data_IF_333740434453
#
_entry.id   IF_333740434453
#
_cell.length_a   1.000
_cell.length_b   1.000
_cell.length_c   1.000
_cell.angle_alpha   90.00
_cell.angle_beta   90.00
_cell.angle_gamma   90.00
#
_symmetry.space_group_name_H-M   'P 1'
#
loop_
_entity.id
_entity.type
_entity.pdbx_description
1 polymer ?
#
# COMPACT_ATOMS: atom_id res chain seq x y z
N UNK A 1 -27.85 20.48 8.01
CA UNK A 1 -26.05 20.27 7.91
C UNK A 1 -25.69 21.66 6.27
N UNK A 2 -26.34 21.50 5.62
CA UNK A 2 -26.08 22.58 4.82
C UNK A 2 -25.61 23.47 4.75
N UNK A 3 -26.57 24.23 5.63
CA UNK A 3 -26.92 25.60 6.14
C UNK A 3 -25.50 26.66 6.81
N UNK A 4 -24.47 25.43 7.49
CA UNK A 4 -24.27 25.89 8.16
C UNK A 4 -22.18 26.37 7.23
N UNK A 5 -22.49 25.52 6.30
CA UNK A 5 -20.97 25.93 5.11
C UNK A 5 -21.22 27.16 4.77
N UNK A 6 -22.33 27.62 4.35
CA UNK A 6 -22.45 28.96 3.72
C UNK A 6 -22.13 30.17 4.83
N UNK A 7 -22.45 29.96 5.85
CA UNK A 7 -22.57 31.22 7.20
C UNK A 7 -21.31 31.31 7.36
N UNK A 8 -20.15 29.75 7.33
CA UNK A 8 -18.36 30.52 7.27
C UNK A 8 -17.67 30.93 6.15
N UNK A 9 -17.82 30.85 4.63
CA UNK A 9 -16.94 30.88 3.91
C UNK A 9 -16.22 29.54 3.41
N UNK A 10 -16.30 28.26 4.26
CA UNK A 10 -15.39 27.75 4.46
C UNK A 10 -15.73 26.45 3.72
N UNK A 11 -15.03 26.01 2.17
CA UNK A 11 -15.46 25.10 1.47
C UNK A 11 -15.34 23.57 2.13
N UNK A 12 -16.19 22.80 2.16
CA UNK A 12 -15.84 21.53 2.72
C UNK A 12 -14.70 20.48 2.63
N UNK A 13 -13.76 21.01 1.74
CA UNK A 13 -12.64 20.61 1.69
C UNK A 13 -11.19 21.52 2.60
N UNK A 14 -12.09 22.47 3.61
CA UNK A 14 -11.34 22.90 4.17
C UNK A 14 -11.14 22.91 5.68
N UNK A 15 -12.07 21.84 5.75
CA UNK A 15 -12.77 21.49 7.19
C UNK A 15 -11.85 19.90 7.20
N UNK A 16 -10.95 19.06 6.62
CA UNK A 16 -9.83 17.87 6.49
C UNK A 16 -8.89 18.44 7.62
N UNK A 17 -8.59 18.26 8.26
CA UNK A 17 -7.19 18.46 9.30
C UNK A 17 -6.31 17.60 8.69
N UNK A 18 -5.42 17.47 8.09
CA UNK A 18 -4.49 16.62 7.67
C UNK A 18 -4.13 16.44 6.46
N UNK A 19 -4.32 16.98 5.43
CA UNK A 19 -4.18 16.33 3.79
C UNK A 19 -2.92 17.80 3.45
N UNK A 20 -2.32 17.84 4.11
CA UNK A 20 -0.93 19.13 3.42
C UNK A 20 0.60 18.22 3.64
N UNK A 21 0.66 16.84 3.36
CA UNK A 21 1.81 16.25 2.68
C UNK A 21 0.98 16.13 1.35
N UNK A 22 1.02 16.91 0.72
CA UNK A 22 1.48 16.60 -0.54
C UNK A 22 2.82 16.43 -1.16
N UNK A 23 3.54 16.04 -0.36
CA UNK A 23 5.14 15.67 -0.86
C UNK A 23 4.67 15.25 -2.47
N UNK A 24 4.95 15.92 -3.39
CA UNK A 24 5.41 16.15 -4.85
C UNK A 24 6.14 14.60 -4.69
N UNK A 25 5.83 12.97 -4.62
CA UNK A 25 6.67 12.15 -5.67
C UNK A 25 5.98 11.98 -7.14
N UNK A 26 6.39 12.64 -7.59
CA UNK A 26 6.69 12.77 -8.76
C UNK A 26 7.71 12.18 -9.53
N UNK A 27 7.79 10.74 -9.38
CA UNK A 27 8.72 9.84 -10.23
C UNK A 27 7.41 9.09 -10.82
N UNK A 28 7.79 9.08 -12.23
CA UNK A 28 6.52 8.65 -13.08
C UNK A 28 6.30 7.38 -12.99
N UNK A 29 5.22 7.21 -11.87
CA UNK A 29 4.88 5.78 -11.46
C UNK A 29 4.12 5.08 -12.93
N UNK A 30 4.64 4.34 -13.43
CA UNK A 30 4.49 3.64 -14.27
C UNK A 30 2.85 2.94 -14.19
N UNK A 31 1.94 2.79 -15.00
CA UNK A 31 0.26 2.36 -14.19
C UNK A 31 0.45 1.18 -13.89
N UNK A 32 1.52 0.13 -14.32
CA UNK A 32 1.65 -1.05 -14.46
C UNK A 32 2.34 -1.29 -12.54
N UNK A 33 2.84 -0.22 -12.14
CA UNK A 33 3.38 0.24 -11.32
C UNK A 33 2.32 0.37 -9.92
N UNK A 34 0.91 0.96 -10.00
CA UNK A 34 -0.20 0.66 -9.73
C UNK A 34 -0.48 -0.40 -9.57
N UNK A 35 -0.74 -1.60 -10.18
CA UNK A 35 -1.34 -2.67 -10.25
C UNK A 35 -1.45 -2.94 -8.96
N UNK A 36 -2.47 -3.93 -8.88
CA UNK A 36 -2.74 -4.58 -7.67
C UNK A 36 -1.28 -5.46 -7.21
N UNK A 37 -1.40 -6.01 -8.15
CA UNK A 37 -0.07 -7.10 -8.22
C UNK A 37 1.22 -6.46 -8.37
N UNK A 38 1.36 -5.46 -8.51
CA UNK A 38 2.85 -4.65 -8.41
C UNK A 38 3.18 -4.01 -6.85
N UNK A 39 2.31 -3.89 -6.43
CA UNK A 39 1.92 -3.19 -4.75
C UNK A 39 1.78 -4.31 -4.31
N UNK A 40 1.65 -5.88 -3.96
CA UNK A 40 1.36 -6.52 -3.08
C UNK A 40 2.92 -7.49 -3.64
N UNK A 41 3.31 -7.30 -4.76
CA UNK A 41 4.91 -8.02 -4.56
C UNK A 41 6.16 -7.09 -4.21
N UNK A 42 5.68 -5.84 -4.07
CA UNK A 42 6.59 -4.96 -3.65
C UNK A 42 6.69 -5.43 -2.22
N UNK A 43 5.04 -5.16 -1.62
CA UNK A 43 5.01 -5.14 -0.34
C UNK A 43 5.67 -6.92 0.42
N UNK A 44 5.50 -7.86 -0.07
CA UNK A 44 5.20 -8.96 0.23
C UNK A 44 7.11 -9.26 0.26
N UNK A 45 8.40 -8.83 -0.68
CA UNK A 45 9.23 -8.81 -1.06
C UNK A 45 9.96 -8.34 0.14
N UNK A 46 9.41 -6.68 0.39
CA UNK A 46 9.89 -5.89 1.56
C UNK A 46 10.05 -6.56 3.33
N UNK A 47 8.44 -7.52 3.39
CA UNK A 47 8.73 -8.15 4.57
C UNK A 47 9.10 -9.31 5.12
N UNK A 48 9.51 -10.05 3.66
CA UNK A 48 10.54 -11.29 3.59
C UNK A 48 11.95 -10.52 3.42
N UNK A 49 12.56 -10.10 3.57
CA UNK A 49 13.47 -8.76 3.59
C UNK A 49 14.07 -8.93 5.33
N UNK A 50 12.75 -8.20 5.46
CA UNK A 50 12.61 -7.69 7.33
C UNK A 50 12.86 -8.86 8.12
N UNK A 51 11.94 -10.02 7.40
CA UNK A 51 12.57 -11.50 8.13
C UNK A 51 13.24 -12.61 7.62
N UNK A 52 14.24 -11.77 6.90
CA UNK A 52 15.59 -12.87 6.39
C UNK A 52 15.12 -13.73 5.77
N UNK A 53 14.16 -13.71 4.78
CA UNK A 53 13.46 -14.79 3.84
C UNK A 53 12.65 -15.87 4.84
N UNK A 54 11.93 -15.61 6.05
CA UNK A 54 11.51 -16.39 6.97
C UNK A 54 9.95 -16.43 6.16
N UNK A 55 9.41 -17.19 5.59
CA UNK A 55 8.29 -17.45 4.80
C UNK A 55 7.25 -17.60 6.01
N UNK A 56 7.31 -17.97 7.00
CA UNK A 56 6.38 -18.02 8.17
C UNK A 56 5.90 -17.32 9.01
N UNK A 57 7.20 -16.45 8.96
CA UNK A 57 6.95 -15.33 9.94
C UNK A 57 6.61 -13.90 9.16
N UNK A 58 7.04 -13.58 8.16
CA UNK A 58 6.47 -12.96 7.08
C UNK A 58 5.21 -13.64 6.54
N UNK A 59 4.32 -14.66 6.15
CA UNK A 59 3.31 -14.44 6.33
C UNK A 59 2.05 -14.15 7.28
N UNK A 60 2.57 -14.27 8.75
CA UNK A 60 2.16 -13.86 9.96
C UNK A 60 1.74 -12.18 9.84
N UNK A 61 2.77 -11.72 9.77
CA UNK A 61 3.25 -10.35 9.62
C UNK A 61 1.93 -9.75 8.31
N UNK A 62 1.97 -10.48 7.24
CA UNK A 62 0.68 -9.98 6.40
C UNK A 62 -0.10 -10.44 5.98
N UNK A 63 -0.46 -11.63 7.20
CA UNK A 63 -2.13 -11.80 7.88
C UNK A 63 -2.71 -12.72 6.36
N UNK A 64 -1.51 -13.39 6.04
CA UNK A 64 -1.98 -14.43 5.09
C UNK A 64 -1.35 -15.72 5.17
N UNK A 65 -2.18 -16.68 4.42
CA UNK A 65 -1.44 -18.40 4.81
C UNK A 65 0.06 -18.58 4.29
N UNK A 66 0.90 -19.01 4.62
CA UNK A 66 1.98 -20.00 3.79
C UNK A 66 2.27 -20.42 2.59
N UNK A 67 0.82 -21.11 2.75
CA UNK A 67 0.68 -21.32 1.24
C UNK A 67 0.75 -20.17 0.00
N UNK A 68 -0.53 -19.12 0.49
CA UNK A 68 -0.44 -18.38 -0.15
C UNK A 68 0.63 -17.45 -0.72
N UNK A 69 1.20 -17.22 0.50
CA UNK A 69 2.53 -16.32 0.26
C UNK A 69 3.91 -16.91 -1.05
N UNK A 70 3.91 -18.56 -0.92
CA UNK A 70 4.44 -19.61 -1.61
C UNK A 70 3.92 -19.63 -2.36
N UNK A 71 2.90 -19.61 -3.02
CA UNK A 71 1.94 -19.83 -4.13
C UNK A 71 2.32 -18.22 -4.99
N UNK A 72 2.43 -17.14 -4.43
CA UNK A 72 2.56 -15.94 -5.26
C UNK A 72 4.58 -15.95 -5.03
N UNK A 73 5.09 -15.74 -4.42
CA UNK A 73 6.80 -16.07 -5.08
C UNK A 73 6.55 -17.06 -6.02
N UNK A 74 6.51 -18.04 -5.71
CA UNK A 74 6.68 -18.78 -7.19
C UNK A 74 5.88 -18.38 -8.45
N UNK A 75 5.19 -17.72 -8.50
CA UNK A 75 4.44 -16.86 -9.28
C UNK A 75 5.25 -16.10 -10.27
N UNK A 76 6.30 -15.26 -8.90
CA UNK A 76 6.92 -14.29 -9.44
C UNK A 76 8.59 -14.88 -9.88
N UNK A 77 8.45 -15.94 -9.64
CA UNK A 77 9.85 -16.78 -9.48
C UNK A 77 11.00 -16.84 -8.96
N UNK A 78 10.59 -16.06 -7.26
CA UNK A 78 11.37 -15.34 -6.07
C UNK A 78 11.48 -16.28 -5.04
N UNK A 79 11.28 -17.65 -5.57
CA UNK A 79 11.33 -18.51 -4.68
C UNK A 79 12.34 -20.01 -4.61
N UNK A 80 13.74 -19.45 -4.41
CA UNK A 80 15.60 -20.34 -4.06
C UNK A 80 15.01 -20.33 -2.42
#
# INVERSE_FOLDING_TARGET
VIERCLLLSQQPSQTLPGCATLATISEAVDEDDLSLESVERRHILRVLDMHEGNKSAAARVLGVSRKTLERKCQAWGVGG
#
